data_IF_709152458563
#
_entry.id   IF_709152458563
#
_cell.length_a   1.000
_cell.length_b   1.000
_cell.length_c   1.000
_cell.angle_alpha   90.00
_cell.angle_beta   90.00
_cell.angle_gamma   90.00
#
_symmetry.space_group_name_H-M   'P 1'
#
loop_
_entity.id
_entity.type
_entity.pdbx_description
1 polymer ?
#
# COMPACT_ATOMS: atom_id res chain seq x y z
N UNK A 1 -30.24 21.78 20.93
CA UNK A 1 -29.71 20.47 20.56
C UNK A 1 -28.66 20.35 20.21
N UNK A 2 -27.60 19.70 21.21
CA UNK A 2 -26.11 20.31 21.05
C UNK A 2 -25.51 19.75 20.21
N UNK A 3 -24.08 20.86 19.80
CA UNK A 3 -23.42 20.60 18.81
C UNK A 3 -22.44 18.90 19.78
N UNK A 4 -22.12 18.18 18.79
CA UNK A 4 -20.91 17.16 19.19
C UNK A 4 -19.68 17.89 19.00
N UNK A 5 -18.98 18.14 20.29
CA UNK A 5 -17.83 18.86 19.78
C UNK A 5 -17.45 17.75 20.73
N UNK A 6 -15.68 16.62 20.36
CA UNK A 6 -15.18 15.97 21.09
C UNK A 6 -15.50 14.74 21.08
N UNK A 7 -15.12 13.56 19.77
CA UNK A 7 -15.39 12.23 20.72
C UNK A 7 -14.54 11.39 19.32
N UNK A 8 -15.27 11.62 18.16
CA UNK A 8 -14.68 10.22 17.56
C UNK A 8 -13.44 10.56 17.04
N UNK A 9 -12.85 9.49 17.56
CA UNK A 9 -11.42 9.45 16.87
C UNK A 9 -11.20 9.14 14.97
N UNK A 10 -11.09 9.72 14.55
CA UNK A 10 -11.60 9.37 13.09
C UNK A 10 -10.19 8.15 13.03
N UNK A 11 -11.13 7.15 13.63
CA UNK A 11 -10.62 5.58 13.03
C UNK A 11 -10.67 5.27 11.38
N UNK A 12 -9.83 5.76 10.61
CA UNK A 12 -9.96 5.73 9.57
C UNK A 12 -9.74 4.03 8.99
N UNK A 13 -10.70 3.34 8.44
CA UNK A 13 -10.17 2.14 8.01
C UNK A 13 -10.56 2.16 6.83
N UNK A 14 -9.03 1.71 6.46
CA UNK A 14 -8.72 1.77 5.37
C UNK A 14 -6.97 0.80 5.10
N UNK A 15 -7.12 0.53 3.94
CA UNK A 15 -6.01 -0.75 3.54
C UNK A 15 -4.63 0.19 2.64
N UNK A 16 -3.87 0.12 3.47
CA UNK A 16 -2.84 1.45 2.31
C UNK A 16 -1.79 0.03 2.31
N UNK A 17 -2.05 -0.13 0.88
CA UNK A 17 -0.80 -0.97 0.18
C UNK A 17 0.55 -0.45 -0.01
N UNK A 18 1.67 -1.54 0.65
CA UNK A 18 3.17 -0.94 0.19
C UNK A 18 4.14 -1.20 -0.83
N UNK A 19 5.04 -1.36 -1.36
CA UNK A 19 5.60 -2.07 -1.89
C UNK A 19 7.08 -2.52 -1.27
N UNK A 20 7.07 -3.89 -0.84
CA UNK A 20 8.24 -4.32 -0.21
C UNK A 20 9.60 -4.30 -1.01
N UNK A 21 10.86 -4.34 -0.51
CA UNK A 21 11.81 -4.15 -1.08
C UNK A 21 12.08 -5.28 -1.80
N UNK A 22 12.84 -5.45 -2.79
CA UNK A 22 13.57 -7.03 -3.32
C UNK A 22 13.02 -7.57 -4.70
N UNK A 23 13.63 -8.55 -5.79
CA UNK A 23 12.74 -8.92 -6.41
C UNK A 23 11.37 -9.85 -6.16
N UNK A 24 10.77 -9.87 -7.73
CA UNK A 24 9.14 -10.38 -7.50
C UNK A 24 9.43 -11.56 -8.03
N UNK A 25 8.43 -12.37 -8.36
CA UNK A 25 8.25 -13.48 -9.06
C UNK A 25 8.08 -13.05 -10.39
N UNK A 26 8.16 -11.65 -11.25
CA UNK A 26 8.49 -11.31 -12.76
C UNK A 26 9.77 -11.24 -13.02
N UNK A 27 10.64 -10.86 -12.24
CA UNK A 27 11.86 -10.98 -12.41
C UNK A 27 12.59 -12.37 -12.31
N UNK A 28 12.51 -13.30 -11.61
CA UNK A 28 12.25 -14.95 -12.15
C UNK A 28 11.59 -14.87 -13.73
N UNK A 29 10.86 -14.90 -13.57
CA UNK A 29 10.11 -15.05 -15.05
C UNK A 29 10.95 -14.01 -16.27
N UNK A 30 11.51 -12.88 -15.73
CA UNK A 30 11.81 -12.23 -16.64
C UNK A 30 12.98 -11.39 -16.64
N UNK A 31 14.43 -12.00 -16.58
CA UNK A 31 15.55 -11.09 -15.68
C UNK A 31 16.00 -9.77 -16.03
N UNK A 32 15.21 -9.37 -17.47
CA UNK A 32 15.44 -7.95 -17.39
C UNK A 32 14.25 -7.24 -16.95
N UNK A 33 12.97 -7.73 -16.54
CA UNK A 33 12.06 -7.12 -16.10
C UNK A 33 12.03 -5.79 -15.44
N UNK A 34 12.37 -4.28 -15.44
CA UNK A 34 12.48 -3.53 -14.85
C UNK A 34 14.39 -2.84 -14.90
N UNK A 35 14.89 -3.75 -15.57
CA UNK A 35 16.18 -3.15 -15.35
C UNK A 35 16.51 -2.04 -16.02
N UNK A 36 16.19 -1.61 -16.65
CA UNK A 36 15.91 -0.15 -17.29
C UNK A 36 16.28 0.97 -16.31
N UNK A 37 15.53 0.74 -14.72
CA UNK A 37 15.42 1.73 -13.94
C UNK A 37 16.67 1.95 -13.23
N UNK A 38 16.32 3.21 -12.98
CA UNK A 38 17.47 3.99 -11.83
C UNK A 38 17.39 3.71 -10.59
N UNK A 39 18.37 3.17 -9.57
CA UNK A 39 17.68 2.66 -8.40
C UNK A 39 17.03 3.77 -7.91
N UNK A 40 15.63 3.30 -6.67
CA UNK A 40 15.34 4.43 -6.27
C UNK A 40 16.12 5.58 -5.32
N UNK A 41 16.05 6.64 -4.90
CA UNK A 41 16.89 7.30 -4.32
C UNK A 41 16.45 7.34 -2.78
N UNK A 42 17.61 7.15 -2.25
CA UNK A 42 16.95 6.95 -0.47
C UNK A 42 16.26 7.73 0.15
N UNK A 43 16.36 9.09 -0.24
CA UNK A 43 15.06 10.10 0.16
C UNK A 43 13.54 9.96 -0.15
N UNK A 44 13.59 8.90 -1.18
CA UNK A 44 11.92 8.29 -1.70
C UNK A 44 11.77 6.79 -0.50
N UNK A 45 12.52 6.21 0.01
CA UNK A 45 12.40 4.91 0.70
C UNK A 45 12.16 5.80 2.24
N UNK A 46 12.94 6.66 2.40
CA UNK A 46 12.99 7.42 3.91
C UNK A 46 11.33 8.17 3.77
N UNK A 47 11.10 8.73 2.83
CA UNK A 47 9.69 9.36 2.65
C UNK A 47 8.15 8.48 2.66
N UNK A 48 8.60 7.21 1.60
CA UNK A 48 7.64 5.70 2.02
C UNK A 48 7.55 5.35 3.27
N UNK A 49 8.51 5.69 4.41
CA UNK A 49 8.52 5.09 5.67
C UNK A 49 7.81 5.88 6.44
N UNK A 50 7.76 6.96 6.07
CA UNK A 50 7.27 8.25 6.75
C UNK A 50 5.84 7.87 6.76
N UNK A 51 5.70 7.92 5.62
CA UNK A 51 3.94 7.72 5.16
C UNK A 51 3.08 6.85 6.12
N UNK A 52 4.06 5.31 5.96
CA UNK A 52 3.82 4.16 6.67
C UNK A 52 3.83 4.82 7.96
N UNK A 53 4.11 5.15 9.07
CA UNK A 53 4.24 5.66 9.90
C UNK A 53 2.73 6.58 10.40
N UNK A 54 2.63 7.33 9.26
CA UNK A 54 1.85 8.21 9.47
C UNK A 54 0.39 7.71 9.40
N UNK A 55 0.25 6.47 8.31
CA UNK A 55 -1.20 6.05 8.36
C UNK A 55 -1.35 4.94 9.17
N UNK A 56 -0.15 4.48 9.92
CA UNK A 56 -0.85 3.43 10.93
C UNK A 56 -0.94 3.91 12.24
N UNK A 57 -0.20 5.53 12.19
CA UNK A 57 -1.14 6.27 13.37
C UNK A 57 -2.71 6.87 13.36
N UNK A 58 -2.62 6.84 12.43
CA UNK A 58 -4.09 6.97 11.52
C UNK A 58 -5.01 6.18 11.49
N UNK A 59 -4.68 5.16 12.23
CA UNK A 59 -5.13 3.65 11.89
C UNK A 59 -5.54 2.62 10.91
N UNK A 60 -4.76 3.58 9.62
CA UNK A 60 -4.67 2.75 8.71
C UNK A 60 -4.15 1.21 8.77
N UNK A 61 -4.42 -0.07 7.90
CA UNK A 61 -3.50 -1.22 7.84
C UNK A 61 -2.79 -1.16 6.80
N UNK A 62 -1.71 -1.68 7.28
CA UNK A 62 -0.13 -1.32 6.03
C UNK A 62 0.01 -2.88 5.69
N UNK A 63 -0.38 -3.13 3.99
CA UNK A 63 -0.04 -4.74 3.51
C UNK A 63 1.12 -4.15 2.62
N UNK A 64 1.84 -5.67 3.08
CA UNK A 64 3.01 -6.12 2.36
C UNK A 64 3.45 -7.55 2.09
N UNK A 65 3.76 -8.03 0.87
CA UNK A 65 3.39 -9.34 0.67
C UNK A 65 4.51 -9.49 0.11
N UNK A 66 5.75 -10.41 0.60
CA UNK A 66 7.33 -10.82 0.08
C UNK A 66 6.98 -11.17 -1.38
N UNK A 67 7.72 -10.74 -2.75
CA UNK A 67 7.97 -11.67 -3.39
C UNK A 67 6.71 -11.29 -4.17
N UNK A 68 6.08 -10.37 -4.50
CA UNK A 68 4.98 -9.95 -5.17
C UNK A 68 4.81 -8.31 -5.55
N UNK A 69 4.25 -7.63 -6.26
CA UNK A 69 3.88 -6.33 -6.47
C UNK A 69 2.95 -5.91 -5.74
N UNK A 70 2.90 -4.34 -5.74
CA UNK A 70 1.99 -3.54 -4.57
C UNK A 70 0.51 -3.61 -5.59
N UNK A 71 0.63 -3.85 -6.70
CA UNK A 71 -0.62 -4.00 -7.98
C UNK A 71 -1.42 -5.35 -7.98
N UNK A 72 -0.40 -6.35 -7.68
CA UNK A 72 -0.71 -7.94 -7.55
C UNK A 72 -1.50 -7.82 -6.12
N UNK A 73 -0.55 -7.04 -5.23
CA UNK A 73 -1.85 -7.19 -3.69
C UNK A 73 -2.88 -6.55 -4.09
N UNK A 74 -2.81 -5.17 -4.45
CA UNK A 74 -4.31 -4.49 -4.82
C UNK A 74 -5.73 -5.52 -5.68
N UNK A 75 -4.66 -6.05 -6.50
CA UNK A 75 -5.77 -6.68 -7.88
C UNK A 75 -6.21 -7.66 -6.69
N UNK A 76 -5.58 -8.86 -6.16
CA UNK A 76 -6.44 -9.65 -5.09
C UNK A 76 -7.31 -9.13 -4.57
N UNK A 77 -7.14 -8.12 -3.71
CA UNK A 77 -8.07 -7.55 -2.17
C UNK A 77 -8.97 -7.36 -3.19
N UNK A 78 -8.97 -6.39 -4.54
CA UNK A 78 -10.47 -5.75 -5.04
C UNK A 78 -11.11 -6.59 -5.59
N UNK A 79 -10.51 -8.20 -5.81
CA UNK A 79 -11.41 -9.31 -6.72
C UNK A 79 -12.17 -9.82 -5.52
N UNK A 80 -11.50 -10.20 -4.38
CA UNK A 80 -11.87 -11.23 -3.18
C UNK A 80 -12.73 -9.75 -2.39
N UNK A 81 -12.82 -8.17 -2.47
CA UNK A 81 -13.40 -7.89 -1.91
C UNK A 81 -15.31 -7.39 -2.45
N UNK A 82 -14.95 -7.61 -4.08
CA UNK A 82 -16.32 -7.33 -5.06
C UNK A 82 -16.81 -8.82 -4.69
N UNK A 83 -15.91 -10.21 -4.73
CA UNK A 83 -16.76 -11.39 -4.51
C UNK A 83 -17.48 -11.40 -3.72
N UNK A 84 -17.22 -10.88 -2.36
CA UNK A 84 -17.76 -10.58 -0.45
C UNK A 84 -19.19 -10.01 -0.74
N UNK A 85 -19.17 -9.28 -1.84
CA UNK A 85 -20.56 -8.79 -2.34
C UNK A 85 -20.21 -6.40 -1.41
N UNK A 86 -19.03 -6.86 -1.10
CA UNK A 86 -18.29 -5.72 -0.30
C UNK A 86 -17.99 -4.37 -1.10
N UNK A 87 -18.25 -2.96 -1.06
CA UNK A 87 -17.90 -2.32 -2.21
C UNK A 87 -16.38 -1.66 -1.38
N UNK A 88 -15.78 -1.70 -2.32
CA UNK A 88 -14.37 -0.63 -2.17
C UNK A 88 -14.67 0.82 -1.75
N UNK A 89 -14.38 1.21 -0.73
CA UNK A 89 -14.52 3.02 -1.07
C UNK A 89 -13.15 3.67 -1.48
N UNK A 90 -11.99 3.38 -0.33
CA UNK A 90 -10.36 3.97 -0.73
C UNK A 90 -9.71 3.14 -0.92
N UNK A 91 -8.54 3.16 -1.55
CA UNK A 91 -7.70 2.47 -1.85
C UNK A 91 -6.44 3.42 -1.75
N UNK A 92 -5.18 3.46 -0.87
CA UNK A 92 -4.33 4.58 -1.22
C UNK A 92 -2.63 3.55 -1.16
N UNK A 93 -2.05 3.80 -2.23
CA UNK A 93 -0.82 3.35 -2.24
C UNK A 93 0.54 4.33 -2.93
N UNK A 94 1.59 3.92 -2.34
CA UNK A 94 2.97 4.23 -2.69
C UNK A 94 3.90 3.41 -3.42
N UNK A 95 4.58 3.96 -4.97
CA UNK A 95 5.24 3.02 -5.39
C UNK A 95 6.59 3.86 -5.40
N UNK A 96 7.61 2.79 -4.59
CA UNK A 96 9.34 3.10 -4.65
C UNK A 96 9.83 2.35 -5.99
N UNK A 97 10.07 3.14 -6.95
CA UNK A 97 10.38 2.41 -8.33
C UNK A 97 11.64 1.38 -8.03
N UNK A 98 11.23 0.14 -8.14
CA UNK A 98 12.61 -0.92 -8.17
C UNK A 98 13.21 -1.16 -9.58
#
# INVERSE_FOLDING_TARGET
METPLLGSTLSYKGWYVSVPSGQTFRHTLYPEYKAHRSPTPDTVYQAVNYTKAALLSMGMQVVEVPGVEADDVIGTLASETVQLGMKIRDIYFSAAWK
#
